data_IF_407976773359
#
_entry.id   IF_407976773359
#
_cell.length_a   1.000
_cell.length_b   1.000
_cell.length_c   1.000
_cell.angle_alpha   90.00
_cell.angle_beta   90.00
_cell.angle_gamma   90.00
#
_symmetry.space_group_name_H-M   'P 1'
#
loop_
_entity.id
_entity.type
_entity.pdbx_description
1 polymer ?
#
# COMPACT_ATOMS: atom_id res chain seq x y z
N UNK A 1 -34.27 -1.23 -29.16
CA UNK A 1 -33.80 -1.64 -28.13
C UNK A 1 -34.03 -1.10 -26.98
N UNK A 2 -34.13 -1.46 -25.78
CA UNK A 2 -34.90 -1.50 -24.39
C UNK A 2 -33.84 -1.30 -23.37
N UNK A 3 -34.39 -0.38 -22.47
CA UNK A 3 -33.46 -0.47 -20.98
C UNK A 3 -34.00 -2.44 -20.06
N UNK A 4 -33.51 -2.89 -19.58
CA UNK A 4 -33.71 -4.17 -18.64
C UNK A 4 -34.14 -4.95 -19.63
N UNK A 5 -34.19 -6.43 -19.45
CA UNK A 5 -35.09 -7.33 -20.15
C UNK A 5 -36.40 -7.80 -19.20
N UNK A 6 -36.88 -7.92 -19.98
CA UNK A 6 -38.63 -8.13 -19.34
C UNK A 6 -38.46 -9.86 -18.60
N UNK A 7 -39.17 -9.95 -17.26
CA UNK A 7 -39.17 -11.38 -16.96
C UNK A 7 -40.21 -12.34 -18.04
N UNK A 8 -41.13 -11.84 -18.78
CA UNK A 8 -41.64 -12.62 -19.58
C UNK A 8 -40.94 -12.04 -21.03
N UNK A 9 -39.97 -13.02 -21.65
CA UNK A 9 -39.65 -12.85 -22.97
C UNK A 9 -40.54 -12.63 -24.19
N UNK A 10 -41.65 -12.82 -23.90
CA UNK A 10 -42.94 -12.79 -24.84
C UNK A 10 -43.53 -12.01 -24.67
N UNK A 11 -43.23 -10.71 -23.25
CA UNK A 11 -44.25 -9.95 -22.75
C UNK A 11 -44.12 -8.45 -23.27
N UNK A 12 -45.49 -7.77 -23.78
CA UNK A 12 -45.02 -6.71 -24.77
C UNK A 12 -44.44 -5.58 -23.73
N UNK A 13 -43.68 -4.72 -24.88
CA UNK A 13 -42.54 -3.81 -23.67
C UNK A 13 -43.70 -2.62 -23.77
N UNK A 14 -43.30 -1.35 -22.65
CA UNK A 14 -43.71 -0.30 -22.93
C UNK A 14 -43.02 0.56 -23.42
N UNK A 15 -43.68 1.40 -23.94
CA UNK A 15 -43.12 2.57 -25.01
C UNK A 15 -41.94 3.11 -24.15
N UNK A 16 -42.58 3.56 -22.96
CA UNK A 16 -41.22 4.29 -21.91
C UNK A 16 -39.77 3.63 -21.80
N UNK A 17 -39.46 2.23 -21.85
CA UNK A 17 -38.44 1.69 -21.65
C UNK A 17 -37.83 1.75 -23.24
N UNK A 18 -37.99 2.10 -24.46
CA UNK A 18 -37.87 2.27 -25.46
C UNK A 18 -36.76 3.10 -25.57
N UNK A 19 -35.32 2.60 -25.65
CA UNK A 19 -34.07 3.61 -25.42
C UNK A 19 -33.41 4.31 -26.62
N UNK A 20 -33.44 3.19 -28.01
CA UNK A 20 -32.82 3.40 -28.86
C UNK A 20 -32.80 2.40 -30.17
N UNK A 21 -31.91 2.18 -30.79
CA UNK A 21 -32.01 1.74 -32.29
C UNK A 21 -30.35 0.69 -32.18
N UNK A 22 -30.13 -0.20 -32.61
CA UNK A 22 -28.77 -0.67 -33.31
C UNK A 22 -28.58 -0.21 -35.34
N UNK A 23 -27.79 0.39 -34.96
CA UNK A 23 -27.27 1.02 -36.82
C UNK A 23 -25.58 0.31 -36.76
N UNK A 24 -25.58 0.64 -38.00
CA UNK A 24 -23.84 -0.31 -38.69
C UNK A 24 -23.84 -1.32 -38.28
N UNK A 25 -24.71 -2.18 -38.69
CA UNK A 25 -24.83 -3.42 -38.10
C UNK A 25 -24.10 -4.79 -39.30
N UNK A 26 -22.93 -5.30 -38.11
CA UNK A 26 -21.86 -6.18 -39.25
C UNK A 26 -21.56 -7.49 -38.46
N UNK A 27 -21.40 -8.11 -39.07
CA UNK A 27 -20.56 -9.47 -38.48
C UNK A 27 -18.90 -9.32 -38.70
N UNK A 28 -18.09 -9.84 -37.62
CA UNK A 28 -16.51 -9.96 -38.14
C UNK A 28 -16.47 -10.92 -37.91
N UNK A 29 -16.04 -12.03 -38.71
CA UNK A 29 -15.39 -13.68 -38.23
C UNK A 29 -14.29 -13.74 -37.30
N UNK A 30 -14.87 -14.53 -36.81
CA UNK A 30 -13.69 -14.81 -35.72
C UNK A 30 -13.75 -13.64 -34.40
N UNK A 31 -14.85 -12.55 -34.32
CA UNK A 31 -15.17 -12.23 -33.79
C UNK A 31 -16.49 -11.61 -33.10
N UNK A 32 -17.34 -11.93 -33.32
CA UNK A 32 -18.77 -11.57 -33.93
C UNK A 32 -19.62 -10.24 -34.14
N UNK A 33 -21.03 -10.39 -33.63
CA UNK A 33 -21.58 -9.36 -34.26
C UNK A 33 -21.23 -8.02 -33.95
N UNK A 34 -21.46 -6.79 -34.06
CA UNK A 34 -21.18 -5.74 -33.85
C UNK A 34 -22.14 -4.86 -34.78
N UNK A 35 -22.34 -3.45 -33.94
CA UNK A 35 -23.28 -2.29 -34.15
C UNK A 35 -23.21 -1.24 -33.07
N UNK A 36 -23.54 0.19 -33.99
CA UNK A 36 -23.54 1.03 -33.30
C UNK A 36 -25.18 1.81 -32.39
N UNK A 37 -25.25 2.22 -30.95
CA UNK A 37 -26.25 2.49 -30.46
C UNK A 37 -26.71 3.92 -30.68
N UNK A 38 -27.36 4.24 -31.47
CA UNK A 38 -28.54 5.22 -31.00
C UNK A 38 -29.44 5.24 -30.17
N UNK A 39 -28.93 6.13 -29.50
CA UNK A 39 -29.80 6.29 -28.36
C UNK A 39 -31.14 7.85 -28.22
N UNK A 40 -32.06 7.60 -27.62
CA UNK A 40 -32.91 8.58 -27.66
C UNK A 40 -31.91 10.02 -26.40
N UNK A 41 -31.53 10.49 -26.51
CA UNK A 41 -31.14 11.48 -25.16
C UNK A 41 -31.87 12.18 -24.18
N UNK A 42 -33.24 12.59 -25.04
CA UNK A 42 -34.10 12.64 -23.71
C UNK A 42 -35.06 12.14 -23.13
N UNK A 43 -34.62 10.27 -23.36
CA UNK A 43 -34.82 9.93 -22.42
C UNK A 43 -34.68 9.63 -21.21
N UNK A 44 -35.62 9.32 -19.96
CA UNK A 44 -35.24 9.68 -18.37
C UNK A 44 -34.16 8.79 -17.87
N UNK A 45 -33.11 7.67 -18.80
CA UNK A 45 -32.25 7.31 -18.45
C UNK A 45 -30.78 7.22 -19.32
N UNK A 46 -31.21 8.32 -20.45
CA UNK A 46 -29.82 9.04 -21.11
C UNK A 46 -28.86 9.53 -20.45
N UNK A 47 -28.90 10.27 -19.02
CA UNK A 47 -27.96 11.35 -18.25
C UNK A 47 -27.05 10.25 -18.04
N UNK A 48 -27.70 8.99 -17.10
CA UNK A 48 -26.93 8.46 -16.29
C UNK A 48 -26.43 7.01 -17.48
N UNK A 49 -27.09 6.88 -18.66
CA UNK A 49 -26.43 5.89 -19.18
C UNK A 49 -24.88 6.46 -19.90
N UNK A 50 -25.13 7.84 -20.26
CA UNK A 50 -24.16 8.33 -20.98
C UNK A 50 -22.83 8.36 -19.84
N UNK A 51 -23.09 8.31 -18.69
CA UNK A 51 -22.09 9.19 -17.42
C UNK A 51 -21.24 7.38 -17.24
N UNK A 52 -22.35 6.24 -16.95
CA UNK A 52 -22.16 4.80 -17.00
C UNK A 52 -21.14 4.38 -18.07
N UNK A 53 -21.31 4.58 -19.30
CA UNK A 53 -20.24 3.76 -20.48
C UNK A 53 -18.81 5.15 -20.48
N UNK A 54 -19.00 5.89 -20.11
CA UNK A 54 -17.84 7.04 -19.99
C UNK A 54 -16.86 6.74 -19.04
N UNK A 55 -17.37 6.38 -17.29
CA UNK A 55 -17.01 5.95 -16.17
C UNK A 55 -16.53 4.98 -16.39
N UNK A 56 -17.24 4.13 -16.90
CA UNK A 56 -17.52 2.70 -16.11
C UNK A 56 -17.90 1.53 -17.58
N UNK A 57 -17.09 1.58 -18.67
CA UNK A 57 -17.61 0.70 -19.42
C UNK A 57 -17.60 -0.12 -19.68
N UNK A 58 -17.09 -1.16 -18.44
CA UNK A 58 -17.44 -2.53 -18.14
C UNK A 58 -19.08 -2.88 -17.04
N UNK A 59 -19.16 -1.97 -16.67
CA UNK A 59 -20.23 -2.01 -16.06
C UNK A 59 -21.77 -2.40 -16.46
N UNK A 60 -22.12 -1.69 -17.85
CA UNK A 60 -22.80 -2.25 -18.80
C UNK A 60 -22.79 -2.87 -20.22
N UNK A 61 -23.75 -4.04 -20.59
CA UNK A 61 -23.44 -4.39 -21.87
C UNK A 61 -24.94 -4.79 -22.51
N UNK A 62 -24.62 -5.71 -23.76
CA UNK A 62 -25.88 -6.17 -24.50
C UNK A 62 -26.50 -7.22 -23.82
N UNK A 63 -27.75 -7.49 -24.08
CA UNK A 63 -28.63 -9.16 -23.57
C UNK A 63 -29.38 -9.14 -24.91
N UNK A 64 -29.60 -10.13 -26.02
CA UNK A 64 -30.54 -10.44 -26.29
C UNK A 64 -31.64 -11.21 -25.79
N UNK A 65 -33.13 -10.58 -26.35
CA UNK A 65 -34.15 -11.21 -26.34
C UNK A 65 -34.72 -11.94 -27.68
N UNK A 66 -34.47 -13.41 -28.28
CA UNK A 66 -35.09 -13.96 -28.84
C UNK A 66 -35.30 -15.32 -28.43
N UNK A 67 -36.49 -16.16 -29.71
CA UNK A 67 -37.34 -17.28 -29.93
C UNK A 67 -35.51 -18.29 -30.20
N UNK A 68 -35.40 -18.77 -29.74
CA UNK A 68 -34.17 -19.61 -30.60
C UNK A 68 -34.70 -21.75 -30.51
N UNK A 69 -34.30 -21.74 -31.75
CA UNK A 69 -34.76 -23.37 -31.57
C UNK A 69 -33.68 -23.91 -31.22
N UNK A 70 -34.01 -24.48 -29.95
CA UNK A 70 -33.00 -25.79 -29.48
C UNK A 70 -32.16 -26.59 -30.20
N UNK A 71 -31.15 -26.80 -30.85
CA UNK A 71 -30.15 -28.12 -31.43
C UNK A 71 -30.27 -29.12 -30.12
N UNK A 72 -29.65 -30.53 -30.72
CA UNK A 72 -29.08 -31.51 -29.66
C UNK A 72 -28.07 -30.82 -28.93
N UNK A 73 -28.62 -31.23 -27.44
CA UNK A 73 -27.90 -31.56 -26.36
C UNK A 73 -26.97 -32.10 -26.41
N UNK A 74 -25.44 -31.94 -26.49
CA UNK A 74 -23.86 -32.46 -26.28
C UNK A 74 -24.53 -33.46 -25.05
N UNK A 75 -23.82 -34.70 -24.93
CA UNK A 75 -23.78 -35.60 -23.84
C UNK A 75 -23.05 -34.84 -22.34
N UNK A 76 -23.40 -33.88 -21.52
CA UNK A 76 -22.06 -33.21 -20.49
C UNK A 76 -21.89 -31.94 -21.04
N UNK A 77 -22.85 -31.11 -22.12
CA UNK A 77 -22.81 -29.92 -22.38
C UNK A 77 -23.84 -29.51 -22.43
N UNK A 78 -23.69 -27.90 -22.69
CA UNK A 78 -24.72 -26.87 -23.04
C UNK A 78 -25.64 -26.65 -23.87
N UNK A 79 -26.90 -26.39 -24.02
CA UNK A 79 -27.73 -26.35 -24.50
C UNK A 79 -27.31 -25.72 -26.15
N UNK A 80 -26.99 -26.37 -27.17
CA UNK A 80 -26.83 -25.50 -28.60
C UNK A 80 -27.76 -25.22 -29.37
N UNK A 81 -28.16 -23.63 -29.75
CA UNK A 81 -28.54 -23.40 -30.25
C UNK A 81 -28.69 -23.38 -31.86
N UNK A 82 -29.48 -23.80 -32.81
CA UNK A 82 -29.84 -24.47 -33.82
C UNK A 82 -29.69 -22.44 -34.78
N UNK A 83 -30.66 -22.25 -34.43
CA UNK A 83 -31.37 -21.12 -34.97
C UNK A 83 -31.75 -20.26 -34.09
N UNK A 84 -31.55 -18.87 -34.32
CA UNK A 84 -32.54 -17.66 -34.07
C UNK A 84 -34.21 -17.24 -34.63
N UNK A 85 -34.97 -18.18 -34.47
CA UNK A 85 -36.47 -17.81 -35.18
C UNK A 85 -36.91 -16.42 -35.13
N UNK A 86 -36.90 -15.81 -33.61
CA UNK A 86 -36.96 -14.42 -33.96
C UNK A 86 -36.39 -13.37 -33.29
N UNK A 87 -35.75 -12.34 -32.58
CA UNK A 87 -35.07 -11.66 -32.68
C UNK A 87 -36.06 -10.04 -32.14
N UNK A 88 -36.21 -10.55 -30.89
CA UNK A 88 -37.31 -9.50 -30.34
C UNK A 88 -36.73 -8.30 -29.83
N UNK A 89 -35.59 -8.37 -29.11
CA UNK A 89 -35.11 -7.45 -29.02
C UNK A 89 -34.04 -7.34 -28.53
N UNK A 90 -32.71 -6.05 -28.29
CA UNK A 90 -31.60 -6.20 -27.39
C UNK A 90 -31.55 -5.06 -26.82
N UNK A 91 -31.33 -5.65 -25.48
CA UNK A 91 -31.65 -4.70 -24.12
C UNK A 91 -29.93 -4.63 -23.36
N UNK A 92 -30.09 -3.50 -23.11
CA UNK A 92 -28.92 -2.59 -22.15
C UNK A 92 -29.27 -3.58 -20.51
N UNK A 93 -28.56 -4.08 -20.23
CA UNK A 93 -27.88 -5.19 -18.68
C UNK A 93 -26.55 -4.90 -18.00
N UNK A 94 -26.73 -5.08 -16.88
CA UNK A 94 -25.72 -5.24 -15.91
C UNK A 94 -25.01 -6.20 -16.00
N UNK A 95 -25.70 -7.33 -16.59
CA UNK A 95 -24.51 -9.24 -16.60
C UNK A 95 -24.84 -9.16 -17.94
N UNK A 96 -23.81 -8.49 -18.71
CA UNK A 96 -24.21 -8.91 -20.34
C UNK A 96 -24.11 -10.74 -20.73
N UNK A 97 -24.63 -10.26 -22.20
CA UNK A 97 -24.39 -11.27 -23.25
C UNK A 97 -22.79 -11.56 -23.68
N UNK A 98 -21.99 -12.78 -23.30
CA UNK A 98 -20.62 -12.44 -23.85
C UNK A 98 -20.65 -12.55 -25.60
N UNK A 99 -19.47 -12.06 -25.91
CA UNK A 99 -19.77 -11.58 -27.66
C UNK A 99 -18.63 -12.89 -28.18
N UNK A 100 -18.80 -13.92 -27.15
CA UNK A 100 -17.59 -15.28 -27.60
C UNK A 100 -18.96 -16.13 -28.59
N UNK A 101 -19.97 -15.97 -28.12
CA UNK A 101 -21.26 -16.47 -28.97
C UNK A 101 -22.48 -16.35 -28.10
N UNK A 102 -23.72 -16.99 -29.42
CA UNK A 102 -25.33 -17.22 -28.46
C UNK A 102 -25.32 -18.52 -27.60
N UNK A 103 -24.02 -18.97 -27.28
CA UNK A 103 -24.02 -20.55 -26.69
C UNK A 103 -23.55 -20.47 -25.20
N UNK A 104 -23.76 -19.71 -24.66
CA UNK A 104 -22.71 -19.40 -23.56
C UNK A 104 -24.05 -19.42 -22.29
N UNK A 105 -24.36 -20.33 -21.69
CA UNK A 105 -24.96 -20.52 -20.21
C UNK A 105 -25.17 -21.94 -20.42
N UNK A 106 -24.29 -22.93 -19.50
CA UNK A 106 -23.62 -22.54 -17.80
C UNK A 106 -22.14 -23.15 -17.44
N UNK A 107 -21.64 -22.15 -16.80
CA UNK A 107 -20.42 -22.41 -16.00
C UNK A 107 -20.80 -23.00 -14.48
N UNK A 108 -21.49 -23.70 -14.57
CA UNK A 108 -22.23 -25.33 -13.54
C UNK A 108 -21.57 -26.62 -14.15
N UNK A 109 -20.11 -26.65 -13.39
CA UNK A 109 -19.32 -27.99 -13.05
C UNK A 109 -18.84 -28.40 -14.42
N UNK A 110 -17.51 -28.39 -14.26
CA UNK A 110 -16.82 -29.65 -14.84
C UNK A 110 -16.62 -30.32 -16.15
N UNK A 111 -15.60 -29.92 -16.37
CA UNK A 111 -14.52 -30.49 -17.49
C UNK A 111 -15.17 -31.05 -19.20
N UNK A 112 -14.44 -30.81 -20.30
CA UNK A 112 -14.20 -31.55 -21.15
C UNK A 112 -15.25 -32.38 -22.23
N UNK A 113 -15.24 -31.76 -23.77
CA UNK A 113 -14.17 -32.16 -24.53
C UNK A 113 -14.03 -31.66 -25.69
N UNK A 114 -12.81 -31.59 -26.12
CA UNK A 114 -12.37 -32.73 -27.21
C UNK A 114 -12.40 -31.75 -28.62
N UNK A 115 -11.14 -31.06 -28.59
CA UNK A 115 -10.53 -30.51 -30.20
C UNK A 115 -9.02 -31.66 -29.77
N UNK A 116 -9.23 -32.95 -30.26
CA UNK A 116 -8.12 -34.10 -30.29
C UNK A 116 -7.44 -33.68 -31.93
N UNK A 117 -6.19 -32.55 -31.79
CA UNK A 117 -5.87 -32.11 -33.31
C UNK A 117 -4.39 -31.56 -33.13
N UNK A 118 -5.04 -30.48 -33.22
CA UNK A 118 -4.21 -29.18 -32.78
C UNK A 118 -3.85 -28.02 -31.29
N UNK A 119 -4.76 -28.75 -30.16
CA UNK A 119 -4.93 -28.45 -29.21
C UNK A 119 -3.86 -28.48 -28.28
N UNK A 120 -2.97 -29.85 -28.29
CA UNK A 120 -2.19 -30.04 -27.95
C UNK A 120 -0.65 -29.25 -27.45
N UNK A 121 -0.16 -28.48 -28.84
CA UNK A 121 0.54 -27.84 -28.90
C UNK A 121 0.20 -26.41 -27.80
N UNK A 122 -0.89 -25.69 -28.24
CA UNK A 122 -1.56 -24.73 -27.38
C UNK A 122 -1.59 -24.70 -25.97
N UNK A 123 -1.79 -25.96 -25.41
CA UNK A 123 -2.27 -26.53 -24.03
C UNK A 123 -0.67 -26.30 -23.56
N UNK A 124 0.06 -26.94 -23.80
CA UNK A 124 1.84 -26.74 -23.64
C UNK A 124 2.23 -25.54 -23.17
N UNK A 125 1.95 -24.25 -24.49
CA UNK A 125 2.35 -23.45 -24.57
C UNK A 125 1.78 -22.22 -23.37
N UNK A 126 0.17 -22.87 -22.97
CA UNK A 126 -0.47 -22.09 -21.77
C UNK A 126 0.33 -22.69 -20.44
N UNK A 127 0.84 -23.91 -20.38
CA UNK A 127 1.24 -24.52 -19.01
C UNK A 127 2.28 -23.38 -18.17
N UNK A 128 3.16 -23.48 -19.74
CA UNK A 128 4.53 -22.39 -19.70
C UNK A 128 4.42 -21.32 -19.35
N UNK A 129 3.52 -20.38 -19.94
CA UNK A 129 2.38 -19.31 -19.77
C UNK A 129 1.90 -19.10 -18.42
N UNK A 130 1.76 -19.93 -17.86
CA UNK A 130 0.83 -19.79 -16.32
C UNK A 130 1.97 -19.93 -15.55
N UNK A 131 3.11 -21.18 -15.99
CA UNK A 131 4.12 -21.61 -14.52
C UNK A 131 5.09 -19.94 -15.15
N UNK A 132 4.88 -19.71 -15.92
CA UNK A 132 5.98 -18.35 -15.80
C UNK A 132 5.32 -16.91 -15.14
N UNK A 133 4.07 -16.57 -15.13
CA UNK A 133 3.44 -16.49 -14.69
C UNK A 133 3.36 -16.16 -13.47
N UNK A 134 3.51 -17.34 -12.60
CA UNK A 134 2.86 -17.74 -11.32
C UNK A 134 4.76 -17.53 -10.48
N UNK A 135 6.02 -17.38 -11.22
CA UNK A 135 6.88 -17.41 -10.85
C UNK A 135 7.23 -15.99 -11.13
N UNK A 136 6.67 -15.28 -11.88
CA UNK A 136 6.99 -13.63 -12.21
C UNK A 136 5.58 -13.01 -10.72
N UNK A 137 4.53 -13.63 -10.45
CA UNK A 137 3.78 -13.63 -9.35
C UNK A 137 4.44 -13.35 -7.87
N UNK A 138 5.09 -14.66 -7.90
CA UNK A 138 6.24 -14.85 -6.81
C UNK A 138 7.21 -14.00 -6.46
N UNK A 139 8.01 -13.82 -7.57
CA UNK A 139 9.00 -12.72 -7.35
C UNK A 139 8.32 -11.19 -7.48
N UNK A 140 7.04 -10.98 -7.91
CA UNK A 140 6.09 -9.64 -6.90
C UNK A 140 6.03 -10.06 -5.77
N UNK A 141 5.50 -11.14 -5.01
CA UNK A 141 5.24 -10.69 -3.57
C UNK A 141 6.27 -10.77 -2.87
N UNK A 142 7.80 -11.49 -3.08
CA UNK A 142 8.78 -11.44 -2.26
C UNK A 142 9.15 -9.43 -2.33
N UNK A 143 8.99 -9.13 -3.51
CA UNK A 143 9.33 -7.45 -3.89
C UNK A 143 8.68 -6.77 -3.10
N UNK A 144 7.14 -7.28 -3.16
CA UNK A 144 6.09 -6.30 -1.75
C UNK A 144 6.48 -6.80 -0.68
N UNK A 145 6.63 -7.66 0.03
CA UNK A 145 6.78 -7.44 1.04
C UNK A 145 8.32 -7.00 1.61
N UNK A 146 9.89 -7.33 0.80
CA UNK A 146 10.74 -6.16 1.02
C UNK A 146 10.34 -4.83 1.11
N UNK A 147 9.47 -4.28 0.07
CA UNK A 147 9.04 -2.73 0.15
C UNK A 147 8.36 -2.56 1.37
N UNK A 148 7.66 -3.47 1.81
CA UNK A 148 6.66 -2.79 3.70
C UNK A 148 7.52 -3.11 4.24
N UNK A 149 9.27 -4.08 4.53
CA UNK A 149 9.75 -4.10 5.59
C UNK A 149 10.44 -2.86 5.31
N UNK A 150 10.97 -2.35 4.20
CA UNK A 150 11.27 -1.13 4.12
C UNK A 150 10.68 0.11 4.47
N UNK A 151 9.52 -0.16 4.33
CA UNK A 151 8.07 1.30 4.46
C UNK A 151 8.32 1.49 5.83
N UNK A 152 8.19 0.05 6.83
CA UNK A 152 8.12 0.03 8.22
C UNK A 152 9.68 0.86 8.86
N UNK A 153 10.94 0.02 8.49
CA UNK A 153 12.04 0.97 8.41
C UNK A 153 11.85 2.03 8.72
N UNK A 154 11.48 3.17 7.38
CA UNK A 154 11.97 4.39 7.56
C UNK A 154 10.45 5.17 8.41
N UNK A 155 9.59 4.25 8.60
CA UNK A 155 8.62 4.90 9.50
C UNK A 155 9.06 4.86 10.96
N UNK A 156 9.80 3.84 11.24
CA UNK A 156 10.27 3.76 12.81
C UNK A 156 11.68 4.78 12.77
N UNK A 157 12.34 5.13 11.37
CA UNK A 157 13.15 6.29 11.73
C UNK A 157 12.93 7.53 11.34
N UNK A 158 11.56 7.63 11.04
CA UNK A 158 11.38 9.03 10.64
C UNK A 158 10.28 9.72 12.27
N UNK A 159 10.08 8.43 12.98
CA UNK A 159 9.53 8.89 14.49
C UNK A 159 10.46 8.97 15.74
N UNK A 160 11.22 7.84 15.69
CA UNK A 160 12.48 8.35 16.20
C UNK A 160 12.91 10.18 15.85
N UNK A 161 13.17 10.41 14.34
CA UNK A 161 13.94 12.11 14.60
C UNK A 161 12.60 12.88 15.29
N UNK A 162 11.25 12.06 15.10
CA UNK A 162 10.41 13.37 15.51
C UNK A 162 10.22 13.42 17.66
N UNK A 163 10.31 12.11 17.56
CA UNK A 163 11.18 11.96 19.01
C UNK A 163 12.27 12.96 19.72
N UNK A 164 13.42 12.87 19.08
CA UNK A 164 14.52 13.81 19.10
C UNK A 164 14.15 15.09 18.88
N UNK A 165 13.32 15.54 18.27
CA UNK A 165 12.76 16.73 18.27
C UNK A 165 12.25 17.52 18.90
N UNK A 166 11.32 16.60 19.88
CA UNK A 166 10.45 16.85 20.79
C UNK A 166 11.48 16.90 21.91
N UNK A 167 12.47 16.00 21.99
CA UNK A 167 13.24 16.07 23.80
C UNK A 167 14.08 17.28 23.59
N UNK A 168 14.77 17.57 22.31
CA UNK A 168 15.77 18.91 22.27
C UNK A 168 14.82 19.82 22.36
N UNK A 169 13.62 20.38 22.34
CA UNK A 169 12.71 21.19 22.23
C UNK A 169 11.96 21.80 23.61
N UNK A 170 12.09 20.06 24.41
CA UNK A 170 11.28 20.29 25.67
C UNK A 170 12.75 20.87 26.80
N UNK A 171 13.64 19.68 26.30
CA UNK A 171 14.84 20.36 27.68
C UNK A 171 15.80 21.59 27.25
N UNK A 172 15.70 21.89 25.66
CA UNK A 172 16.07 23.23 25.46
C UNK A 172 15.55 24.42 26.35
N UNK A 173 14.24 24.14 26.73
CA UNK A 173 13.64 25.43 27.04
C UNK A 173 13.70 25.13 28.53
N UNK A 174 14.61 23.96 29.18
CA UNK A 174 14.67 23.59 30.78
C UNK A 174 16.53 24.28 31.32
N UNK A 175 17.02 23.77 29.48
CA UNK A 175 18.39 23.39 30.29
C UNK A 175 18.98 25.18 29.64
N UNK A 176 18.22 26.01 29.74
CA UNK A 176 18.62 27.80 29.51
C UNK A 176 19.84 27.95 30.81
N UNK A 177 20.53 28.98 30.39
CA UNK A 177 21.81 29.29 30.77
C UNK A 177 22.90 29.32 30.64
N UNK A 178 23.96 30.26 31.18
CA UNK A 178 25.43 30.49 30.85
C UNK A 178 25.80 29.25 30.95
N UNK A 179 26.24 28.36 32.11
CA UNK A 179 26.15 27.01 32.36
C UNK A 179 26.49 26.08 31.32
N UNK A 180 25.28 26.18 30.61
CA UNK A 180 25.43 25.30 29.65
C UNK A 180 25.75 25.38 28.04
N UNK A 181 26.33 26.70 28.03
CA UNK A 181 26.87 27.07 26.85
C UNK A 181 28.54 27.15 26.82
N UNK A 182 29.15 26.07 28.21
CA UNK A 182 30.39 25.84 27.68
C UNK A 182 30.63 24.60 27.40
N UNK A 183 31.41 23.89 26.90
CA UNK A 183 31.23 22.76 25.99
C UNK A 183 31.63 21.47 26.67
N UNK A 184 31.63 21.79 28.45
CA UNK A 184 30.90 20.67 28.99
C UNK A 184 29.82 20.59 28.96
N UNK A 185 28.80 21.57 29.35
CA UNK A 185 27.64 21.66 29.21
C UNK A 185 26.79 21.18 27.99
N UNK A 186 27.53 21.78 26.97
CA UNK A 186 26.73 21.24 25.67
C UNK A 186 26.75 19.75 25.30
N UNK A 187 27.88 19.20 25.77
CA UNK A 187 28.57 17.91 26.02
C UNK A 187 27.29 17.01 26.80
N UNK A 188 27.04 17.41 28.25
CA UNK A 188 25.72 17.48 28.95
C UNK A 188 24.31 16.86 28.42
N UNK A 189 24.30 18.17 27.81
CA UNK A 189 22.97 18.10 27.35
C UNK A 189 22.30 17.29 26.30
N UNK A 190 23.69 17.06 25.28
CA UNK A 190 23.75 16.08 24.60
C UNK A 190 23.31 14.79 24.92
N UNK A 191 24.41 14.58 26.11
CA UNK A 191 24.00 13.40 26.65
C UNK A 191 22.60 12.81 27.19
N UNK A 192 22.30 14.24 27.88
CA UNK A 192 20.77 13.73 28.40
C UNK A 192 19.29 13.57 27.40
N UNK A 193 19.98 14.83 25.90
CA UNK A 193 18.77 14.13 24.99
C UNK A 193 19.03 12.69 24.57
N UNK A 194 20.48 11.86 24.34
CA UNK A 194 20.41 10.66 23.56
C UNK A 194 19.39 9.81 25.19
N UNK A 195 19.96 10.04 25.90
CA UNK A 195 19.50 9.28 27.25
C UNK A 195 17.92 9.16 26.83
N UNK A 196 17.07 10.32 27.23
CA UNK A 196 15.73 10.68 26.54
C UNK A 196 15.70 10.01 25.36
N UNK A 197 15.95 10.01 24.74
CA UNK A 197 15.76 9.68 23.12
C UNK A 197 15.55 7.45 23.56
N UNK A 198 16.01 7.46 24.05
CA UNK A 198 16.17 5.47 24.37
C UNK A 198 15.15 5.51 25.57
N UNK A 199 14.78 6.16 26.61
CA UNK A 199 14.07 5.89 27.71
C UNK A 199 12.03 5.73 26.87
N UNK A 200 11.94 4.51 27.76
CA UNK A 200 9.98 5.01 27.65
C UNK A 200 9.36 6.51 27.69
N UNK A 201 8.43 6.56 27.15
CA UNK A 201 7.99 7.71 27.29
C UNK A 201 7.08 8.20 28.95
N UNK A 202 6.97 7.00 29.67
CA UNK A 202 6.84 7.75 30.79
C UNK A 202 7.76 8.12 32.07
N UNK A 203 9.13 7.52 31.23
CA UNK A 203 10.40 8.01 32.03
C UNK A 203 10.68 9.13 31.75
N UNK A 204 10.33 9.67 30.39
CA UNK A 204 10.87 10.85 29.67
C UNK A 204 10.37 11.86 30.78
N UNK A 205 8.82 11.71 30.49
CA UNK A 205 7.75 12.65 31.50
C UNK A 205 8.04 13.06 32.74
N UNK A 206 8.86 11.81 33.60
CA UNK A 206 9.66 11.78 34.64
C UNK A 206 11.05 12.93 34.85
N UNK A 207 11.64 12.57 33.50
CA UNK A 207 12.98 13.28 33.76
C UNK A 207 12.67 14.33 33.22
N UNK A 208 11.65 14.85 32.12
CA UNK A 208 11.26 16.35 31.86
C UNK A 208 10.78 17.23 33.55
N UNK A 209 9.98 16.16 34.35
CA UNK A 209 9.99 17.11 35.37
C UNK A 209 10.81 17.01 36.18
N UNK A 210 11.58 15.95 36.93
CA UNK A 210 12.84 16.81 37.20
C UNK A 210 13.82 17.28 37.19
N UNK A 211 13.77 17.68 35.90
CA UNK A 211 14.92 18.61 35.16
C UNK A 211 13.67 20.01 35.40
N UNK A 212 12.84 20.35 35.21
CA UNK A 212 11.91 21.39 35.53
C UNK A 212 11.85 21.24 37.01
N UNK A 213 11.93 20.95 37.58
CA UNK A 213 12.01 20.67 38.82
C UNK A 213 13.13 21.43 39.87
N UNK A 214 14.09 20.70 38.97
CA UNK A 214 15.53 20.76 39.38
C UNK A 214 15.98 22.97 39.04
N UNK A 215 15.38 22.61 38.03
CA UNK A 215 15.61 24.40 36.82
C UNK A 215 16.20 25.54 37.75
N UNK A 216 15.60 26.02 39.12
CA UNK A 216 16.03 27.00 39.82
C UNK A 216 17.30 26.68 40.16
N UNK A 217 17.37 25.32 41.08
CA UNK A 217 19.13 25.50 40.97
C UNK A 217 20.16 25.63 40.40
N UNK A 218 19.76 25.49 39.32
CA UNK A 218 20.42 26.06 37.73
C UNK A 218 21.06 27.51 38.03
N UNK A 219 19.65 28.52 37.68
CA UNK A 219 19.51 29.59 38.14
C UNK A 219 20.80 30.59 39.02
N UNK A 220 21.72 30.76 38.27
CA UNK A 220 23.50 30.97 38.65
C UNK A 220 22.74 32.43 39.61
N UNK A 221 23.01 32.46 41.01
CA UNK A 221 22.22 33.75 41.50
C UNK A 221 22.90 34.87 41.58
N UNK A 222 24.28 34.65 40.87
CA UNK A 222 24.99 35.79 40.08
C UNK A 222 26.07 36.50 40.99
N UNK A 223 26.14 35.67 42.38
CA UNK A 223 27.48 35.65 43.54
C UNK A 223 28.50 34.93 43.15
N UNK A 224 29.65 36.22 41.97
CA UNK A 224 30.08 36.19 41.82
C UNK A 224 31.32 35.53 42.90
N UNK A 225 31.63 33.68 42.70
CA UNK A 225 32.80 33.52 43.81
C UNK A 225 34.40 33.64 43.08
N UNK A 226 34.15 34.98 42.68
CA UNK A 226 35.97 35.48 42.97
C UNK A 226 36.44 35.61 44.50
N UNK A 227 36.92 34.54 45.08
CA UNK A 227 37.14 34.58 46.39
C UNK A 227 38.20 33.73 46.35
N UNK A 228 39.42 33.83 45.93
CA UNK A 228 40.53 33.01 47.05
C UNK A 228 41.13 31.89 46.31
N UNK A 229 42.16 31.76 45.08
CA UNK A 229 42.75 30.48 45.11
C UNK A 229 43.85 31.61 44.65
N UNK A 230 45.03 32.06 45.57
CA UNK A 230 46.31 32.56 45.89
C UNK A 230 47.02 30.70 45.54
N UNK A 231 47.84 31.00 44.51
CA UNK A 231 49.18 29.76 44.63
C UNK A 231 49.07 28.62 44.66
N UNK A 232 49.29 28.25 44.15
CA UNK A 232 50.89 27.35 43.74
C UNK A 232 51.14 26.93 42.15
N UNK A 233 52.61 27.28 41.95
CA UNK A 233 53.00 27.28 40.90
C UNK A 233 54.29 26.01 40.62
N UNK A 234 53.59 24.76 39.63
CA UNK A 234 54.58 23.43 39.58
C UNK A 234 54.88 23.86 38.12
N UNK A 235 55.92 23.25 38.27
CA UNK A 235 57.03 23.93 36.35
C UNK A 235 57.06 22.55 35.94
N UNK A 236 57.13 23.34 34.46
CA UNK A 236 57.51 22.77 33.51
C UNK A 236 57.61 21.08 33.08
N UNK A 237 57.54 20.58 32.05
CA UNK A 237 57.42 19.17 31.22
C UNK A 237 57.11 19.42 29.66
N UNK A 238 58.36 19.89 29.28
CA UNK A 238 58.61 19.57 27.69
C UNK A 238 58.33 17.98 27.36
N UNK A 239 57.24 17.63 26.55
CA UNK A 239 57.59 17.00 25.48
C UNK A 239 57.04 16.43 24.37
N UNK A 240 57.94 15.76 23.26
CA UNK A 240 58.05 16.29 21.91
C UNK A 240 57.01 15.96 21.06
N UNK A 241 56.72 16.60 19.95
CA UNK A 241 55.69 16.16 19.08
C UNK A 241 56.36 15.52 18.01
N UNK A 242 56.37 14.29 18.24
CA UNK A 242 56.58 13.47 16.81
C UNK A 242 55.63 13.13 15.85
N UNK A 243 55.29 13.40 14.88
CA UNK A 243 54.81 13.20 13.72
C UNK A 243 54.65 11.62 13.00
N UNK A 244 53.54 10.61 14.08
CA UNK A 244 53.23 9.57 12.69
C UNK A 244 51.97 9.93 11.92
N UNK A 245 52.44 9.92 10.48
CA UNK A 245 51.37 9.60 9.78
C UNK A 245 50.98 8.23 9.64
N UNK A 246 49.82 7.07 10.19
CA UNK A 246 50.20 6.31 9.42
C UNK A 246 48.51 6.27 9.70
N UNK A 247 48.07 5.29 8.06
CA UNK A 247 46.63 4.89 7.24
C UNK A 247 46.31 4.14 8.68
N UNK A 248 44.93 4.78 8.68
CA UNK A 248 43.49 3.84 9.35
C UNK A 248 43.22 2.79 8.47
N UNK A 249 43.18 1.41 8.74
CA UNK A 249 42.34 0.22 7.87
C UNK A 249 41.31 0.13 9.01
N UNK A 250 39.58 0.53 8.28
CA UNK A 250 38.52 0.39 9.51
C UNK A 250 38.58 -0.84 9.95
N UNK A 251 38.17 -0.95 11.22
CA UNK A 251 38.46 -2.27 12.02
C UNK A 251 36.72 -2.71 11.68
N UNK A 252 36.17 -3.99 11.60
CA UNK A 252 35.41 -4.81 11.69
C UNK A 252 34.04 -4.99 12.44
N UNK A 253 33.02 -4.28 12.15
CA UNK A 253 32.46 -4.19 13.25
C UNK A 253 31.79 -5.99 13.78
N UNK A 254 32.21 -5.87 14.93
CA UNK A 254 32.27 -7.10 15.93
C UNK A 254 30.88 -6.97 16.79
N UNK A 255 29.85 -7.92 16.51
CA UNK A 255 28.97 -7.75 17.79
C UNK A 255 29.03 -7.96 19.10
N UNK A 256 28.81 -6.77 19.86
CA UNK A 256 29.23 -7.24 21.47
C UNK A 256 27.96 -7.18 21.94
N UNK A 257 28.31 -8.34 22.22
CA UNK A 257 26.86 -9.00 23.72
C UNK A 257 26.83 -8.11 24.54
N UNK A 258 25.66 -7.17 24.96
CA UNK A 258 25.06 -6.76 25.76
C UNK A 258 24.50 -7.47 27.27
N UNK A 259 25.49 -8.13 27.67
CA UNK A 259 24.87 -8.82 29.28
C UNK A 259 25.63 -8.64 30.34
N UNK A 260 25.79 -7.49 31.14
CA UNK A 260 26.59 -7.21 32.43
C UNK A 260 26.50 -5.77 33.03
N UNK A 261 26.12 -4.80 32.02
CA UNK A 261 26.24 -3.27 33.29
C UNK A 261 25.37 -2.80 33.73
N UNK A 262 23.90 -3.35 33.71
CA UNK A 262 22.40 -3.13 33.72
C UNK A 262 22.26 -3.71 35.22
N UNK A 263 22.92 -4.92 35.87
CA UNK A 263 22.60 -5.27 37.15
C UNK A 263 22.88 -3.95 38.26
N UNK A 264 23.71 -3.15 38.44
CA UNK A 264 23.55 -2.01 39.22
C UNK A 264 22.41 -1.18 39.83
N UNK A 265 21.93 -0.58 38.34
CA UNK A 265 21.34 0.47 38.19
C UNK A 265 19.81 -0.13 38.84
N UNK A 266 19.23 -1.55 38.36
CA UNK A 266 18.29 -1.59 39.21
C UNK A 266 17.72 -1.87 40.72
N UNK A 267 19.13 -1.87 40.99
CA UNK A 267 18.92 -2.12 42.77
C UNK A 267 18.98 -1.31 43.21
N UNK A 268 19.26 0.18 43.13
CA UNK A 268 18.74 1.56 43.37
C UNK A 268 17.78 2.46 43.02
N UNK A 269 16.94 1.80 42.23
CA UNK A 269 15.57 2.17 41.62
C UNK A 269 14.43 1.24 41.60
N UNK A 270 14.76 0.30 43.14
CA UNK A 270 13.54 -0.27 43.58
C UNK A 270 12.48 -0.41 42.61
N UNK A 271 12.64 -0.93 41.17
CA UNK A 271 11.97 -1.53 40.08
C UNK A 271 12.04 -3.14 40.47
N UNK A 272 10.92 -3.86 40.46
CA UNK A 272 11.05 -5.50 40.65
C UNK A 272 10.65 -5.95 38.89
#
# INVERSE_FOLDING_TARGET
MYMDQPADPAAPRKYEDAFGVVENYRFVPGRGHFGDLRYNTRHRLASQFAEDVQKFPKGLGFSINAAIKPGKKPAGGGMVVESLEILRSVDVVTRPATAVGVFEHDSGSGQSHAQEGESLVELKDLQEQLKTMQEAQGKQAEAMEALLAENARLKAESEAVKVRAQVTESLGKVLTGKRFETEAGRTFVQNAIECACEANPDLRKKIEKMLADAGPLFEDDGEDITAGADGESAKDGQQDTQEHRGAVKAPAIGKRGSSGAYAGLRASLGLK
#
